data_IF_270447910960
#
_entry.id   IF_270447910960
#
_cell.length_a   1.000
_cell.length_b   1.000
_cell.length_c   1.000
_cell.angle_alpha   90.00
_cell.angle_beta   90.00
_cell.angle_gamma   90.00
#
_symmetry.space_group_name_H-M   'P 1'
#
loop_
_entity.id
_entity.type
_entity.pdbx_description
1 polymer ?
#
# COMPACT_ATOMS: atom_id res chain seq x y z
N UNK A 1 -13.82 1.21 29.13
CA UNK A 1 -14.20 2.06 27.92
C UNK A 1 -15.69 1.32 27.28
N UNK A 2 -16.41 2.59 27.25
CA UNK A 2 -17.60 1.98 26.74
C UNK A 2 -18.27 2.67 25.34
N UNK A 3 -18.58 2.05 24.33
CA UNK A 3 -18.19 2.70 22.91
C UNK A 3 -19.48 3.33 22.85
N UNK A 4 -19.29 4.69 22.24
CA UNK A 4 -20.54 5.95 22.09
C UNK A 4 -20.72 5.84 20.67
N UNK A 5 -20.27 5.62 19.86
CA UNK A 5 -20.78 5.38 18.63
C UNK A 5 -19.58 5.14 17.58
N UNK A 6 -20.27 5.07 16.12
CA UNK A 6 -19.43 4.77 15.08
C UNK A 6 -19.64 5.74 13.80
N UNK A 7 -18.01 6.33 13.67
CA UNK A 7 -18.35 7.55 12.49
C UNK A 7 -18.14 6.70 11.51
N UNK A 8 -18.44 6.83 10.04
CA UNK A 8 -18.35 6.52 9.11
C UNK A 8 -17.39 7.77 7.92
N UNK A 9 -16.28 7.38 7.47
CA UNK A 9 -15.67 8.35 6.49
C UNK A 9 -15.35 7.58 5.44
N UNK A 10 -16.24 8.27 3.83
CA UNK A 10 -16.16 7.37 2.69
C UNK A 10 -15.32 8.74 1.90
N UNK A 11 -14.89 7.73 0.70
CA UNK A 11 -14.59 9.01 0.17
C UNK A 11 -13.52 7.84 -1.79
N UNK A 12 -13.51 8.66 -2.45
CA UNK A 12 -12.43 7.78 -3.45
C UNK A 12 -10.88 7.79 -3.46
N UNK A 13 -10.13 7.01 -3.68
CA UNK A 13 -8.60 7.11 -3.97
C UNK A 13 -8.36 7.46 -4.91
N UNK A 14 -7.71 8.53 -5.44
CA UNK A 14 -7.35 8.62 -7.04
C UNK A 14 -5.94 8.18 -6.87
N UNK A 15 -5.21 7.61 -8.02
CA UNK A 15 -4.12 7.58 -8.28
C UNK A 15 -3.72 8.47 -9.00
N UNK A 16 -2.81 9.17 -9.14
CA UNK A 16 -2.34 10.72 -9.59
C UNK A 16 -2.15 10.88 -10.81
N UNK A 17 -1.09 11.62 -11.36
CA UNK A 17 -0.26 11.29 -12.55
C UNK A 17 0.85 9.63 -12.74
N UNK A 18 0.90 9.39 -11.39
CA UNK A 18 2.27 8.40 -11.60
C UNK A 18 1.31 7.47 -11.41
N UNK A 19 1.71 5.91 -11.61
CA UNK A 19 0.93 4.80 -12.07
C UNK A 19 1.25 4.06 -10.11
N UNK A 20 0.21 3.29 -9.51
CA UNK A 20 0.14 3.04 -7.95
C UNK A 20 0.65 1.67 -7.83
N UNK A 21 2.08 1.46 -7.13
CA UNK A 21 2.37 0.06 -6.60
C UNK A 21 1.89 -0.25 -5.57
N UNK A 22 1.11 -1.46 -5.01
CA UNK A 22 0.97 -2.16 -4.22
C UNK A 22 1.48 -3.39 -4.08
N UNK A 23 2.85 -4.14 -4.07
CA UNK A 23 3.46 -5.11 -4.12
C UNK A 23 2.09 -6.44 -3.42
N UNK A 24 1.79 -7.47 -4.57
CA UNK A 24 1.35 -9.03 -3.89
C UNK A 24 2.13 -9.54 -3.73
N UNK A 25 1.93 -11.54 -3.14
CA UNK A 25 2.77 -12.32 -3.52
C UNK A 25 2.58 -12.81 -4.79
N UNK A 26 3.49 -13.54 -5.07
CA UNK A 26 3.41 -14.24 -6.58
C UNK A 26 2.30 -15.48 -6.21
N UNK A 27 1.10 -15.31 -6.28
CA UNK A 27 0.10 -16.61 -6.25
C UNK A 27 -0.10 -16.92 -7.85
N UNK A 28 0.47 -18.17 -7.77
CA UNK A 28 -0.13 -18.88 -9.62
C UNK A 28 1.27 -18.08 -10.86
N UNK A 29 1.92 -19.21 -10.64
CA UNK A 29 2.68 -19.00 -12.35
C UNK A 29 1.88 -18.67 -13.25
N UNK A 30 1.15 -17.55 -13.75
CA UNK A 30 1.12 -17.76 -15.20
C UNK A 30 2.21 -17.17 -15.90
N UNK A 31 2.42 -18.01 -17.01
CA UNK A 31 3.59 -17.79 -17.95
C UNK A 31 3.94 -16.67 -18.71
N UNK A 32 4.38 -15.32 -18.31
CA UNK A 32 4.67 -14.14 -18.79
C UNK A 32 5.11 -13.49 -16.97
N UNK A 33 5.00 -13.96 -16.36
CA UNK A 33 4.99 -12.78 -14.87
C UNK A 33 5.79 -11.66 -14.97
N UNK A 34 5.95 -10.91 -14.30
CA UNK A 34 6.35 -9.57 -14.10
C UNK A 34 6.75 -10.25 -13.12
N UNK A 35 8.52 -9.26 -12.78
CA UNK A 35 9.22 -10.08 -11.82
C UNK A 35 8.48 -9.22 -10.43
N UNK A 36 7.82 -8.41 -9.98
CA UNK A 36 7.24 -7.37 -8.90
C UNK A 36 5.60 -7.61 -9.61
N UNK A 37 4.89 -8.38 -8.94
CA UNK A 37 3.53 -7.95 -8.90
C UNK A 37 2.68 -7.20 -8.26
N UNK A 38 1.77 -6.79 -8.86
CA UNK A 38 0.54 -5.90 -7.61
C UNK A 38 -0.47 -7.22 -6.70
N UNK A 39 -1.14 -6.51 -5.91
CA UNK A 39 -2.08 -7.31 -5.00
C UNK A 39 -3.48 -7.61 -6.11
N UNK A 40 -3.73 -8.55 -5.62
CA UNK A 40 -5.07 -8.38 -6.80
C UNK A 40 -6.07 -9.74 -6.27
N UNK A 41 -7.05 -9.52 -6.31
CA UNK A 41 -8.22 -9.81 -5.60
C UNK A 41 -8.26 -11.61 -6.13
N UNK A 42 -8.60 -12.71 -5.01
CA UNK A 42 -7.59 -13.73 -5.83
C UNK A 42 -8.98 -14.54 -6.73
N UNK A 43 -10.40 -13.94 -6.48
CA UNK A 43 -11.56 -14.44 -7.29
C UNK A 43 -11.33 -14.15 -8.62
N UNK A 44 -11.15 -12.51 -8.61
CA UNK A 44 -11.99 -11.59 -9.49
C UNK A 44 -10.68 -11.18 -10.51
N UNK A 45 -9.32 -11.31 -10.72
CA UNK A 45 -7.80 -11.05 -10.81
C UNK A 45 -8.10 -9.00 -10.92
N UNK A 46 -8.84 -9.21 -10.09
CA UNK A 46 -8.81 -7.47 -10.16
C UNK A 46 -8.25 -6.84 -9.24
N UNK A 47 -7.37 -5.72 -9.47
CA UNK A 47 -6.30 -5.42 -8.26
C UNK A 47 -6.73 -4.05 -7.56
N UNK A 48 -6.65 -4.09 -5.96
CA UNK A 48 -7.40 -2.71 -5.30
C UNK A 48 -6.28 -2.52 -4.09
N UNK A 49 -7.03 -1.33 -3.28
CA UNK A 49 -6.03 -1.02 -2.50
C UNK A 49 -6.51 -1.11 -0.88
N UNK A 50 -5.45 -1.93 -0.90
CA UNK A 50 -5.51 -2.96 0.72
C UNK A 50 -6.02 -1.69 2.18
N UNK A 51 -6.74 -2.14 3.01
CA UNK A 51 -7.26 -0.92 4.08
C UNK A 51 -5.75 -1.36 4.94
N UNK A 52 -4.88 -2.15 5.65
CA UNK A 52 -3.57 -2.19 6.10
C UNK A 52 -2.67 -1.66 5.62
N UNK A 53 -2.80 -1.26 4.09
CA UNK A 53 -1.60 -0.50 3.57
C UNK A 53 -2.20 1.01 4.01
N UNK A 54 -3.12 1.37 3.15
CA UNK A 54 -3.79 3.03 3.46
C UNK A 54 -3.70 3.08 5.23
N UNK A 55 -3.47 2.39 6.24
CA UNK A 55 -3.46 2.60 7.49
C UNK A 55 -1.98 2.62 7.70
N UNK A 56 -1.31 1.70 7.42
CA UNK A 56 0.46 1.52 7.77
C UNK A 56 0.66 2.98 7.62
N UNK A 57 0.17 3.66 6.05
CA UNK A 57 0.89 4.75 5.82
C UNK A 57 0.91 6.31 6.15
N UNK A 58 -0.37 6.03 6.59
CA UNK A 58 -1.40 6.85 7.32
C UNK A 58 -0.73 7.18 8.97
N UNK A 59 -0.33 5.78 9.23
CA UNK A 59 0.09 5.66 10.88
C UNK A 59 1.74 6.18 10.76
N UNK A 60 2.52 5.68 9.62
CA UNK A 60 3.93 5.95 9.56
C UNK A 60 4.24 7.32 10.09
N UNK A 61 3.52 8.07 9.13
CA UNK A 61 3.41 9.41 8.92
C UNK A 61 2.90 10.16 9.78
N UNK A 62 2.12 10.09 10.84
CA UNK A 62 1.58 10.54 11.91
C UNK A 62 2.95 10.21 12.84
N UNK A 63 3.32 9.01 12.96
CA UNK A 63 4.20 8.20 14.28
C UNK A 63 5.68 9.31 13.84
N UNK A 64 5.74 9.66 12.05
CA UNK A 64 7.32 10.05 11.95
C UNK A 64 6.90 12.13 12.21
N UNK A 65 6.08 12.47 12.36
CA UNK A 65 5.48 13.88 12.92
C UNK A 65 5.06 13.92 14.21
N UNK A 66 5.03 12.89 15.39
CA UNK A 66 4.22 13.03 16.59
C UNK A 66 4.86 12.18 17.53
N UNK A 67 5.05 11.35 16.95
CA UNK A 67 6.34 10.27 18.02
C UNK A 67 7.58 10.21 18.39
N UNK A 68 8.28 10.86 19.20
CA UNK A 68 9.21 10.88 19.69
C UNK A 68 10.42 9.73 19.61
N UNK A 69 9.08 8.81 19.93
CA UNK A 69 9.94 7.24 19.97
C UNK A 69 10.47 6.63 18.65
N UNK A 70 9.46 6.92 17.53
CA UNK A 70 9.57 6.61 16.76
C UNK A 70 10.99 7.30 15.53
N UNK A 71 10.85 8.89 16.09
CA UNK A 71 12.01 9.72 15.25
C UNK A 71 13.26 9.70 16.06
N UNK A 72 13.34 8.82 16.87
CA UNK A 72 14.62 8.26 17.48
C UNK A 72 15.07 6.91 17.07
N UNK A 73 13.98 6.32 16.97
CA UNK A 73 14.25 4.65 16.63
C UNK A 73 14.00 4.44 15.24
N UNK A 74 13.32 5.19 14.53
CA UNK A 74 12.82 4.94 13.35
C UNK A 74 12.14 3.58 13.03
N UNK A 75 11.63 3.22 14.34
CA UNK A 75 10.60 1.96 14.65
C UNK A 75 8.56 2.12 15.01
N UNK A 76 8.26 1.44 14.96
CA UNK A 76 6.80 1.91 15.44
C UNK A 76 6.45 1.83 16.90
N UNK A 77 5.95 2.86 17.22
CA UNK A 77 5.94 3.40 18.41
C UNK A 77 5.78 2.88 19.41
N UNK A 78 5.94 2.51 20.49
CA UNK A 78 5.85 1.08 21.45
C UNK A 78 4.90 1.93 23.03
N UNK A 79 5.00 3.17 23.14
CA UNK A 79 4.89 4.33 24.16
C UNK A 79 3.38 3.58 25.13
N UNK A 80 2.12 3.32 24.18
CA UNK A 80 0.80 2.79 24.43
C UNK A 80 -0.18 3.74 24.77
N UNK A 81 0.78 5.10 25.18
CA UNK A 81 -0.18 6.05 25.63
C UNK A 81 -0.25 7.17 24.83
N UNK A 82 0.39 7.62 23.38
CA UNK A 82 -0.05 9.02 22.63
C UNK A 82 -0.82 8.43 21.56
N UNK A 83 -1.40 9.65 21.33
CA UNK A 83 -2.45 9.63 20.13
C UNK A 83 -2.51 8.80 19.81
N UNK A 84 -1.18 8.61 18.35
CA UNK A 84 -1.12 8.01 17.30
C UNK A 84 -1.25 6.06 18.15
N UNK A 85 -0.65 5.56 18.68
CA UNK A 85 -0.91 4.34 19.39
C UNK A 85 -2.51 4.38 20.07
N UNK A 86 -3.47 4.89 20.88
CA UNK A 86 -4.67 5.07 21.09
C UNK A 86 -5.53 4.95 19.94
N UNK A 87 -5.13 5.28 19.03
CA UNK A 87 -5.76 5.43 17.63
C UNK A 87 -6.02 4.22 16.64
N UNK A 88 -4.43 4.01 16.46
CA UNK A 88 -3.81 3.15 15.86
C UNK A 88 -3.38 1.53 15.77
N UNK A 89 -2.96 1.85 17.16
CA UNK A 89 -2.42 0.68 18.08
C UNK A 89 -1.32 0.23 18.44
N UNK A 90 -0.75 0.40 19.20
CA UNK A 90 0.77 0.00 20.08
C UNK A 90 1.86 -0.78 18.98
N UNK A 91 2.95 -0.47 19.08
CA UNK A 91 3.80 -1.67 18.46
C UNK A 91 4.44 -2.33 19.48
N UNK A 92 4.18 -2.46 20.81
CA UNK A 92 4.82 -3.46 21.46
C UNK A 92 3.25 -3.65 22.11
N UNK A 93 2.89 -4.75 22.51
CA UNK A 93 1.46 -6.09 23.16
C UNK A 93 1.36 -5.57 24.41
N UNK A 94 2.96 -5.47 25.61
CA UNK A 94 3.05 -5.39 26.76
C UNK A 94 2.49 -4.21 27.12
N UNK A 95 2.41 -2.80 26.22
CA UNK A 95 1.69 -1.79 26.19
C UNK A 95 0.51 -1.39 25.59
N UNK A 96 -0.34 -2.05 25.03
CA UNK A 96 -1.56 -2.37 24.38
C UNK A 96 -2.63 -2.06 26.27
N UNK A 97 -3.37 -0.62 25.76
CA UNK A 97 -4.01 0.06 26.96
C UNK A 97 -5.33 -0.14 26.28
N UNK A 98 -5.52 0.39 25.18
CA UNK A 98 -7.17 0.19 24.47
C UNK A 98 -7.33 -0.39 23.57
N UNK A 99 -8.27 -1.22 22.81
CA UNK A 99 -8.23 -1.75 21.13
C UNK A 99 -7.87 -0.30 19.87
N UNK A 100 -7.85 -0.42 18.59
CA UNK A 100 -7.84 0.39 17.89
C UNK A 100 -9.05 1.05 17.35
N UNK A 101 -9.34 2.61 16.86
CA UNK A 101 -10.29 3.08 17.08
C UNK A 101 -10.71 3.24 15.63
N UNK A 102 -10.23 2.76 14.85
CA UNK A 102 -9.92 2.86 13.45
C UNK A 102 -9.91 1.68 12.81
N UNK A 103 -10.83 1.89 11.45
CA UNK A 103 -10.98 0.17 10.89
C UNK A 103 -10.82 0.71 9.42
N UNK A 104 -9.94 0.49 8.83
CA UNK A 104 -9.60 0.97 7.45
C UNK A 104 -10.08 -0.52 6.32
N UNK A 105 -10.96 -0.32 5.81
CA UNK A 105 -11.84 -1.64 4.35
C UNK A 105 -10.58 -1.59 3.38
N UNK A 106 -10.58 -2.36 2.70
CA UNK A 106 -9.91 -2.62 1.23
C UNK A 106 -11.08 -1.25 0.10
N UNK A 107 -10.42 -1.00 -0.45
CA UNK A 107 -11.10 -0.03 -1.50
C UNK A 107 -10.82 -1.11 -2.69
N UNK A 108 -12.27 -1.02 -3.34
CA UNK A 108 -11.95 -1.71 -4.81
C UNK A 108 -12.17 -0.45 -5.57
N UNK A 109 -11.98 -0.76 -7.09
CA UNK A 109 -12.01 0.23 -8.29
C UNK A 109 -13.51 0.25 -8.38
N UNK A 110 -13.62 1.84 -8.45
CA UNK A 110 -14.84 2.85 -8.56
C UNK A 110 -15.26 1.90 -10.22
N UNK A 111 -16.86 1.37 -10.69
CA UNK A 111 -17.19 1.44 -11.82
C UNK A 111 -16.60 2.08 -13.31
N UNK A 112 -16.37 2.78 -13.23
CA UNK A 112 -15.89 4.61 -14.10
C UNK A 112 -14.03 3.48 -14.63
N UNK A 113 -13.47 3.19 -13.10
CA UNK A 113 -12.21 2.40 -13.81
C UNK A 113 -12.43 1.43 -14.51
N UNK A 114 -13.31 -0.01 -13.56
CA UNK A 114 -13.19 -0.57 -14.11
C UNK A 114 -13.75 -1.11 -15.62
N UNK A 115 -15.20 0.15 -16.16
CA UNK A 115 -14.98 0.39 -17.73
C UNK A 115 -14.01 0.61 -18.07
N UNK A 116 -13.22 1.51 -17.52
CA UNK A 116 -11.90 2.12 -18.34
C UNK A 116 -11.12 1.02 -18.53
N UNK A 117 -10.78 0.55 -17.47
CA UNK A 117 -9.56 -0.58 -17.98
C UNK A 117 -10.18 -1.89 -19.10
N UNK A 118 -11.13 -1.93 -18.91
CA UNK A 118 -11.83 -3.16 -19.57
C UNK A 118 -12.21 -2.04 -21.35
N UNK A 119 -12.21 -0.72 -21.63
CA UNK A 119 -12.44 -0.43 -22.85
C UNK A 119 -10.84 -0.49 -23.63
N UNK A 120 -9.36 0.09 -22.22
CA UNK A 120 -8.06 -0.16 -22.84
C UNK A 120 -7.65 -2.33 -22.80
N UNK A 121 -8.35 -2.75 -22.42
CA UNK A 121 -8.03 -4.32 -22.28
C UNK A 121 -6.78 -4.56 -21.22
N UNK A 122 -6.40 -3.38 -20.58
CA UNK A 122 -5.70 -3.53 -19.94
C UNK A 122 -6.22 -3.06 -18.40
N UNK A 123 -5.86 -3.06 -17.33
CA UNK A 123 -5.89 -3.10 -15.77
C UNK A 123 -4.18 -2.88 -14.88
N UNK A 124 -3.89 -3.02 -15.75
CA UNK A 124 -2.25 -3.11 -15.35
C UNK A 124 -0.79 -2.47 -15.98
N UNK A 125 -0.28 -1.48 -16.24
CA UNK A 125 1.15 -1.42 -17.04
C UNK A 125 2.29 -1.98 -16.59
N UNK A 126 3.20 -2.38 -16.96
CA UNK A 126 4.06 -3.13 -17.00
C UNK A 126 5.80 -1.94 -17.19
N UNK A 127 6.19 -1.23 -16.26
CA UNK A 127 7.46 -0.59 -16.09
C UNK A 127 8.58 -0.84 -15.95
N UNK A 128 9.94 -1.31 -16.87
CA UNK A 128 10.96 -1.36 -16.59
C UNK A 128 11.90 -0.30 -16.28
N UNK A 129 12.68 -0.96 -15.11
CA UNK A 129 13.93 -0.40 -14.33
C UNK A 129 14.97 -1.02 -14.73
N UNK A 130 16.16 -0.18 -14.63
CA UNK A 130 17.53 -1.26 -14.36
C UNK A 130 18.51 -0.33 -13.79
N UNK A 131 19.02 -1.21 -13.17
CA UNK A 131 20.28 -0.73 -11.99
C UNK A 131 20.89 -0.63 -12.91
N UNK A 132 21.90 0.48 -13.02
CA UNK A 132 22.90 1.09 -13.93
C UNK A 132 24.22 1.34 -12.46
N UNK A 133 25.47 0.73 -12.48
CA UNK A 133 27.17 0.82 -12.43
C UNK A 133 27.77 2.03 -12.51
N UNK A 134 27.73 2.97 -11.80
CA UNK A 134 28.08 4.50 -12.41
C UNK A 134 29.15 4.44 -12.92
N UNK A 135 30.37 3.33 -12.33
CA UNK A 135 31.57 3.39 -12.71
C UNK A 135 31.68 2.31 -14.03
N UNK A 136 31.45 1.17 -14.66
CA UNK A 136 31.20 0.69 -15.66
C UNK A 136 30.31 1.35 -16.48
N UNK A 137 29.34 1.91 -16.47
CA UNK A 137 28.01 2.09 -17.19
C UNK A 137 27.35 1.30 -17.41
N UNK A 138 27.32 -0.55 -17.39
CA UNK A 138 26.04 -1.30 -17.60
C UNK A 138 25.68 -1.69 -16.45
N UNK A 139 24.41 -2.51 -16.84
CA UNK A 139 23.90 -3.38 -15.69
C UNK A 139 24.65 -3.94 -14.67
N UNK A 140 24.09 -2.79 -13.27
CA UNK A 140 24.72 -3.32 -12.17
C UNK A 140 24.15 -4.94 -11.46
N UNK A 141 25.46 -5.86 -11.19
CA UNK A 141 25.16 -6.76 -10.01
C UNK A 141 24.91 -8.13 -11.00
N UNK A 142 24.65 -7.98 -12.64
CA UNK A 142 24.04 -9.06 -13.18
C UNK A 142 22.29 -9.58 -13.07
N UNK A 143 21.76 -8.23 -12.59
CA UNK A 143 20.63 -8.09 -12.58
C UNK A 143 19.91 -7.44 -13.43
N UNK A 144 19.20 -7.98 -14.78
CA UNK A 144 19.19 -7.45 -15.40
C UNK A 144 18.00 -6.65 -15.61
N UNK A 145 16.97 -6.07 -16.64
CA UNK A 145 16.49 -5.00 -16.56
C UNK A 145 15.17 -5.77 -15.92
N UNK A 146 14.78 -5.20 -14.59
CA UNK A 146 13.42 -5.88 -13.66
C UNK A 146 12.40 -4.67 -14.05
N UNK A 147 10.96 -5.71 -14.50
CA UNK A 147 9.90 -5.71 -15.14
C UNK A 147 9.00 -5.19 -13.40
N UNK A 148 8.08 -4.09 -13.57
CA UNK A 148 7.50 -4.12 -12.21
C UNK A 148 5.94 -3.48 -13.02
N UNK A 149 5.05 -3.87 -12.29
CA UNK A 149 3.82 -4.03 -12.41
C UNK A 149 3.42 -2.61 -11.73
N UNK A 150 2.17 -2.05 -12.19
CA UNK A 150 1.65 -0.95 -11.29
C UNK A 150 -0.02 -0.84 -11.89
N UNK A 151 -0.71 -0.52 -10.85
CA UNK A 151 -1.77 0.11 -11.52
C UNK A 151 -2.15 1.60 -12.05
N UNK A 152 -2.39 1.67 -13.42
CA UNK A 152 -2.39 2.90 -14.35
C UNK A 152 -2.87 4.24 -13.81
N UNK A 153 -2.01 5.19 -13.98
CA UNK A 153 -2.25 6.72 -13.67
C UNK A 153 -3.84 6.57 -13.87
N UNK A 154 -4.65 8.07 -12.95
CA UNK A 154 -6.16 7.75 -12.95
C UNK A 154 -7.10 7.23 -12.46
N UNK A 155 -6.32 6.11 -12.37
CA UNK A 155 -7.72 4.77 -11.37
C UNK A 155 -8.26 5.51 -9.84
N UNK A 156 -9.62 5.33 -9.91
CA UNK A 156 -10.31 5.79 -8.78
C UNK A 156 -10.80 4.56 -7.98
N UNK A 157 -10.25 4.29 -6.75
CA UNK A 157 -10.88 2.97 -5.60
C UNK A 157 -11.96 3.58 -4.74
#
# INVERSE_FOLDING_TARGET
MKLQGIVELRGKLKVLDSGLRIGGSKETAEVGETDNPIIRHPITGIPYVPGSSVKGKIRSLLELKHSEDTQSTGRPCTCGKCSVCLIFGCGSTANISSPTRVIFRDSQPTQETLDTWDKAGVNTEVKTEVLIDRNKGVAAGRIGPRTMERIPANSEF
#
